data_IF_382733672633
#
_entry.id   IF_382733672633
#
_cell.length_a   1.000
_cell.length_b   1.000
_cell.length_c   1.000
_cell.angle_alpha   90.00
_cell.angle_beta   90.00
_cell.angle_gamma   90.00
#
_symmetry.space_group_name_H-M   'P 1'
#
loop_
_entity.id
_entity.type
_entity.pdbx_description
1 polymer ?
#
# COMPACT_ATOMS: atom_id res chain seq x y z
N UNK A 1 7.43 18.18 -2.05
CA UNK A 1 7.96 16.73 -2.63
C UNK A 1 9.29 16.50 -1.78
N UNK A 2 10.01 15.10 -1.83
CA UNK A 2 10.96 14.78 -1.31
C UNK A 2 12.06 14.90 -2.50
N UNK A 3 13.13 14.20 -1.90
CA UNK A 3 14.21 14.27 -2.76
C UNK A 3 14.53 12.95 -3.42
N UNK A 4 15.07 12.47 -4.33
CA UNK A 4 14.91 11.19 -5.14
C UNK A 4 16.12 9.98 -4.13
N UNK A 5 16.70 11.11 -3.76
CA UNK A 5 17.62 10.18 -2.11
C UNK A 5 17.05 9.70 -1.40
N UNK A 6 16.17 10.50 -0.41
CA UNK A 6 15.29 10.17 0.54
C UNK A 6 14.34 9.15 0.43
N UNK A 7 14.02 9.48 -0.82
CA UNK A 7 12.78 8.23 -1.39
C UNK A 7 13.23 6.75 -1.54
N UNK A 8 14.85 6.83 -1.85
CA UNK A 8 15.79 5.51 -2.31
C UNK A 8 15.61 5.08 -0.81
N UNK A 9 16.17 5.74 0.08
CA UNK A 9 16.16 5.16 1.78
C UNK A 9 14.83 4.64 1.67
N UNK A 10 13.58 5.23 1.86
CA UNK A 10 12.15 4.66 2.34
C UNK A 10 11.88 3.57 0.96
N UNK A 11 12.45 3.38 -0.20
CA UNK A 11 12.31 1.87 -1.00
C UNK A 11 12.81 1.23 -0.05
N UNK A 12 14.15 1.43 -0.30
CA UNK A 12 15.22 0.06 1.09
C UNK A 12 14.44 -0.40 1.96
N UNK A 13 14.04 0.75 3.12
CA UNK A 13 13.54 0.35 4.07
C UNK A 13 12.20 -0.85 3.99
N UNK A 14 11.28 -0.57 3.15
CA UNK A 14 10.14 -1.21 2.74
C UNK A 14 10.36 -2.80 2.47
N UNK A 15 11.54 -2.60 1.59
CA UNK A 15 12.36 -3.56 0.66
C UNK A 15 12.45 -4.80 1.97
N UNK A 16 13.60 -3.93 3.03
CA UNK A 16 13.85 -5.08 4.07
C UNK A 16 12.29 -5.65 4.51
N UNK A 17 11.26 -5.11 4.91
CA UNK A 17 10.16 -5.52 5.81
C UNK A 17 9.17 -6.79 4.71
N UNK A 18 9.48 -6.46 3.42
CA UNK A 18 9.05 -7.34 2.52
C UNK A 18 10.07 -8.64 2.66
N UNK A 19 10.79 -8.34 2.05
CA UNK A 19 12.01 -9.38 2.59
C UNK A 19 11.36 -10.84 3.83
N UNK A 20 11.41 -10.05 4.86
CA UNK A 20 10.74 -10.49 5.87
C UNK A 20 9.30 -11.53 6.00
N UNK A 21 8.31 -10.31 5.52
CA UNK A 21 7.09 -11.13 5.26
C UNK A 21 6.68 -12.23 4.20
N UNK A 22 7.37 -11.57 3.23
CA UNK A 22 7.43 -12.97 1.94
C UNK A 22 8.28 -14.39 2.50
N UNK A 23 9.51 -13.98 3.06
CA UNK A 23 10.10 -15.65 3.66
C UNK A 23 8.47 -16.38 4.23
N UNK A 24 7.72 -15.73 4.99
CA UNK A 24 7.07 -16.92 5.68
C UNK A 24 6.14 -17.42 4.54
N UNK A 25 5.85 -17.28 3.23
CA UNK A 25 5.40 -18.10 2.57
C UNK A 25 5.87 -19.14 2.11
N UNK A 26 7.45 -19.31 2.10
CA UNK A 26 7.90 -20.45 1.49
C UNK A 26 8.74 -21.43 2.40
N UNK A 27 7.22 -21.16 3.55
CA UNK A 27 7.78 -22.09 4.86
C UNK A 27 7.46 -23.74 4.38
N UNK A 28 7.66 -24.98 4.99
CA UNK A 28 6.84 -25.94 5.08
C UNK A 28 5.68 -25.89 5.41
N UNK A 29 5.12 -24.79 6.05
CA UNK A 29 3.47 -24.68 6.41
C UNK A 29 3.43 -23.23 5.98
N UNK A 30 3.18 -22.21 5.10
CA UNK A 30 2.90 -21.31 4.41
C UNK A 30 2.23 -20.48 5.38
N UNK A 31 2.38 -18.79 6.13
CA UNK A 31 1.46 -18.20 7.04
C UNK A 31 0.02 -18.01 6.16
N UNK A 32 -1.15 -17.95 6.86
CA UNK A 32 -1.98 -17.48 6.47
C UNK A 32 -2.34 -15.85 5.90
N UNK A 33 -3.19 -15.39 5.51
CA UNK A 33 -3.51 -14.35 5.02
C UNK A 33 -3.22 -12.65 6.35
N UNK A 34 -4.01 -13.16 7.50
CA UNK A 34 -4.26 -12.59 8.91
C UNK A 34 -2.86 -12.39 9.37
N UNK A 35 -1.84 -13.98 9.96
CA UNK A 35 -0.78 -13.78 9.94
C UNK A 35 0.42 -13.12 9.11
N UNK A 36 0.42 -12.89 8.10
CA UNK A 36 1.59 -12.19 7.10
C UNK A 36 0.84 -10.45 7.50
N UNK A 37 -0.28 -10.46 7.66
CA UNK A 37 -0.89 -8.94 7.89
C UNK A 37 -0.20 -8.62 9.38
N UNK A 38 -0.54 -9.20 10.71
CA UNK A 38 0.00 -8.89 11.63
C UNK A 38 1.50 -8.65 11.64
N UNK A 39 2.18 -9.58 10.88
CA UNK A 39 3.54 -9.49 11.17
C UNK A 39 4.04 -8.05 10.16
N UNK A 40 3.42 -7.98 8.96
CA UNK A 40 3.80 -6.47 8.45
C UNK A 40 3.46 -5.22 9.58
N UNK A 41 2.15 -5.91 10.32
CA UNK A 41 1.94 -4.52 11.41
C UNK A 41 3.28 -4.55 12.21
N UNK A 42 3.26 -5.49 12.96
CA UNK A 42 4.76 -5.35 13.99
C UNK A 42 5.77 -5.21 13.63
N UNK A 43 6.44 -5.38 11.86
CA UNK A 43 7.41 -5.03 11.44
C UNK A 43 7.34 -3.27 10.55
N UNK A 44 6.17 -2.78 10.63
CA UNK A 44 5.82 -1.48 10.35
C UNK A 44 5.96 -0.62 12.04
N UNK A 45 5.54 -1.26 13.35
CA UNK A 45 6.20 -0.75 14.58
C UNK A 45 7.37 -0.92 14.62
N UNK A 46 7.58 0.42 15.27
CA UNK A 46 8.78 0.88 15.68
C UNK A 46 9.42 0.19 17.33
N UNK A 47 8.27 -0.13 17.82
CA UNK A 47 9.20 -1.07 19.28
C UNK A 47 9.13 -2.07 18.96
N UNK A 48 8.76 -2.83 18.02
CA UNK A 48 8.71 -4.35 17.73
C UNK A 48 9.54 -4.95 16.54
N UNK A 49 10.66 -3.38 16.27
CA UNK A 49 11.43 -4.02 14.86
C UNK A 49 12.32 -4.73 15.06
N UNK A 50 13.21 -4.28 16.59
CA UNK A 50 14.54 -4.83 17.50
C UNK A 50 14.32 -6.23 17.50
N UNK A 51 12.84 -6.86 17.02
CA UNK A 51 13.12 -8.33 17.68
C UNK A 51 13.32 -8.84 16.14
N UNK A 52 13.18 -8.34 14.98
CA UNK A 52 13.04 -9.18 13.91
C UNK A 52 14.40 -8.95 13.11
N UNK A 53 15.20 -8.19 13.33
CA UNK A 53 16.68 -7.72 13.58
C UNK A 53 16.14 -7.89 11.40
N UNK A 54 15.85 -6.73 11.08
CA UNK A 54 15.49 -6.40 9.97
C UNK A 54 16.69 -5.71 8.96
N UNK A 55 17.00 -6.05 7.82
CA UNK A 55 18.79 -5.87 6.92
C UNK A 55 18.64 -3.91 7.37
N UNK A 56 17.36 -3.53 7.10
CA UNK A 56 17.68 -1.81 7.52
C UNK A 56 16.26 -1.84 7.99
N UNK A 57 16.88 -1.31 9.37
CA UNK A 57 15.71 -1.16 10.72
C UNK A 57 15.46 0.85 10.29
N UNK A 58 13.95 0.89 10.61
CA UNK A 58 13.55 2.05 11.21
C UNK A 58 14.85 3.28 11.59
N UNK A 59 15.61 2.67 12.35
CA UNK A 59 16.42 3.46 12.93
C UNK A 59 17.73 3.93 12.09
N UNK A 60 17.79 2.73 11.25
CA UNK A 60 18.99 3.29 9.97
C UNK A 60 18.22 3.86 8.99
N UNK A 61 16.89 3.78 8.77
CA UNK A 61 16.19 5.30 8.08
C UNK A 61 16.81 6.12 8.14
N UNK A 62 15.95 6.29 9.97
CA UNK A 62 16.38 7.91 10.46
C UNK A 62 17.93 8.72 10.21
N UNK A 63 18.60 7.63 10.72
CA UNK A 63 20.40 8.00 10.59
C UNK A 63 20.24 8.16 9.03
N UNK A 64 20.19 7.69 8.35
CA UNK A 64 20.73 7.97 6.74
C UNK A 64 19.81 9.04 5.94
N UNK A 65 18.57 9.57 6.33
CA UNK A 65 17.92 10.40 5.81
C UNK A 65 18.61 11.62 6.82
N UNK A 66 18.68 11.57 7.87
CA UNK A 66 19.32 13.17 8.68
C UNK A 66 20.80 13.52 7.81
N UNK A 67 21.73 12.18 7.63
CA UNK A 67 23.02 12.32 7.12
C UNK A 67 22.37 12.81 5.75
N UNK A 68 21.13 12.91 4.99
CA UNK A 68 21.66 13.83 3.85
C UNK A 68 21.56 15.32 3.39
N UNK A 69 21.65 15.34 2.66
CA UNK A 69 21.90 17.41 2.28
C UNK A 69 21.20 18.10 3.47
N UNK A 70 21.44 18.79 4.14
CA UNK A 70 20.75 19.77 5.30
C UNK A 70 19.28 20.45 4.52
N UNK A 71 19.21 20.75 3.44
CA UNK A 71 18.11 21.02 2.07
C UNK A 71 17.34 19.85 1.64
N UNK A 72 18.08 18.79 2.01
CA UNK A 72 16.93 17.63 1.46
C UNK A 72 16.74 16.97 2.36
N UNK A 73 16.55 17.59 3.79
CA UNK A 73 15.96 16.79 4.68
C UNK A 73 14.71 16.50 4.42
N UNK A 74 14.31 14.78 5.06
CA UNK A 74 12.74 14.59 5.23
C UNK A 74 13.06 14.10 6.84
N UNK A 75 11.88 14.00 7.31
CA UNK A 75 11.32 13.45 8.71
C UNK A 75 10.96 12.49 8.29
N UNK A 76 10.60 11.01 9.16
CA UNK A 76 9.63 10.62 8.29
C UNK A 76 9.34 9.57 9.91
N UNK A 77 8.14 9.09 10.21
CA UNK A 77 7.52 8.56 11.25
C UNK A 77 6.73 7.68 10.55
N UNK A 78 6.13 6.35 11.50
CA UNK A 78 5.41 5.36 11.29
C UNK A 78 4.92 5.33 12.75
N UNK A 79 3.28 5.46 13.08
CA UNK A 79 2.73 5.34 13.82
C UNK A 79 1.49 3.75 13.53
N UNK A 80 1.53 2.98 14.37
CA UNK A 80 0.41 1.76 14.23
C UNK A 80 -0.96 2.14 15.36
N UNK A 81 -1.70 1.67 14.89
CA UNK A 81 -3.14 1.97 15.70
C UNK A 81 -3.97 1.09 15.85
N UNK A 82 -4.29 -0.27 16.62
CA UNK A 82 -4.96 -1.17 16.26
C UNK A 82 -6.39 -0.95 17.09
N UNK A 83 -7.45 -1.06 16.46
CA UNK A 83 -8.36 -1.19 17.09
C UNK A 83 -9.21 -1.88 17.71
N UNK A 84 -9.52 -2.00 18.91
CA UNK A 84 -10.45 -2.80 19.78
C UNK A 84 -11.40 -3.86 19.18
N UNK A 85 -11.46 -5.33 19.51
CA UNK A 85 -12.17 -6.62 19.00
C UNK A 85 -13.45 -6.32 19.32
N UNK A 86 -14.04 -5.23 20.39
CA UNK A 86 -15.41 -5.24 20.47
C UNK A 86 -15.86 -4.28 19.30
N UNK A 87 -14.62 -3.03 19.14
CA UNK A 87 -15.33 -2.46 17.46
C UNK A 87 -14.64 -3.58 16.13
N UNK A 88 -14.15 -4.20 16.39
CA UNK A 88 -13.82 -5.37 15.12
C UNK A 88 -15.01 -6.38 14.98
N UNK A 89 -15.73 -6.54 16.16
CA UNK A 89 -16.74 -7.58 15.85
C UNK A 89 -17.87 -7.20 15.34
N UNK A 90 -18.07 -6.04 15.05
CA UNK A 90 -19.13 -5.11 14.16
C UNK A 90 -18.37 -5.07 12.84
N UNK A 91 -17.12 -5.18 12.76
CA UNK A 91 -16.15 -4.76 11.93
C UNK A 91 -14.80 -5.46 11.45
N UNK A 92 -14.76 -6.15 10.28
CA UNK A 92 -14.07 -5.47 9.43
C UNK A 92 -13.83 -5.96 7.90
N UNK A 93 -13.57 -5.95 6.76
CA UNK A 93 -13.60 -5.89 5.34
C UNK A 93 -12.32 -5.99 4.85
N UNK A 94 -11.80 -4.78 5.28
CA UNK A 94 -9.86 -4.20 4.87
C UNK A 94 -8.50 -4.29 6.28
N UNK A 95 -7.92 -5.16 5.79
CA UNK A 95 -6.65 -5.82 6.66
C UNK A 95 -5.97 -4.77 7.47
N UNK A 96 -5.76 -3.45 6.84
CA UNK A 96 -5.29 -2.69 6.79
C UNK A 96 -5.53 -0.96 6.04
N UNK A 97 -5.76 0.19 6.75
CA UNK A 97 -5.78 1.34 6.38
C UNK A 97 -4.01 1.94 6.64
N UNK A 98 -4.08 3.08 5.66
CA UNK A 98 -2.75 3.58 5.68
C UNK A 98 -3.56 4.69 5.55
N UNK A 99 -3.31 5.57 6.34
CA UNK A 99 -2.48 7.77 5.77
C UNK A 99 -1.76 7.68 5.87
N UNK A 100 -1.32 8.16 4.41
CA UNK A 100 -0.10 9.07 3.74
C UNK A 100 -0.08 10.71 4.68
N UNK A 101 0.65 11.11 5.22
CA UNK A 101 0.43 12.55 5.38
C UNK A 101 2.10 13.00 4.93
N UNK A 102 1.64 14.09 4.12
CA UNK A 102 2.95 14.93 3.41
C UNK A 102 3.06 16.25 4.22
N UNK A 103 3.87 16.99 4.91
CA UNK A 103 3.68 18.37 5.42
C UNK A 103 4.93 19.05 4.93
N UNK A 104 4.80 19.87 4.46
CA UNK A 104 6.13 20.69 4.00
C UNK A 104 5.82 22.16 4.28
N UNK A 105 7.05 22.41 5.48
CA UNK A 105 6.64 23.37 6.60
C UNK A 105 7.01 25.08 5.71
N UNK A 106 7.99 25.12 4.29
CA UNK A 106 8.31 26.26 3.81
C UNK A 106 6.54 26.62 2.67
N UNK A 107 5.87 25.52 2.64
CA UNK A 107 5.17 25.74 1.62
C UNK A 107 3.91 25.08 2.03
N UNK A 108 3.06 25.58 3.16
CA UNK A 108 1.94 24.97 3.74
C UNK A 108 1.13 24.31 3.04
N UNK A 109 0.55 25.35 2.11
CA UNK A 109 -0.30 24.84 0.78
C UNK A 109 0.00 23.78 0.29
N UNK A 110 1.19 23.28 -0.60
CA UNK A 110 1.68 21.55 -0.74
C UNK A 110 1.39 20.60 0.00
N UNK A 111 1.29 20.97 1.75
CA UNK A 111 0.87 20.33 2.80
C UNK A 111 -0.40 18.99 2.02
N UNK A 112 -0.17 17.63 2.14
CA UNK A 112 -1.84 16.78 1.62
C UNK A 112 -1.68 15.53 2.22
N UNK A 113 -2.75 14.98 2.48
CA UNK A 113 -3.21 13.96 3.72
C UNK A 113 -3.72 13.12 2.70
N UNK A 114 -3.56 11.67 2.22
CA UNK A 114 -4.46 10.68 1.44
C UNK A 114 -4.62 9.44 2.36
N UNK A 115 -5.27 8.74 2.48
CA UNK A 115 -6.11 7.78 2.93
C UNK A 115 -6.50 5.95 2.01
N UNK A 116 -5.73 5.39 2.20
CA UNK A 116 -6.26 3.90 1.81
C UNK A 116 -6.76 2.76 2.48
N UNK A 117 -7.82 2.46 2.04
CA UNK A 117 -8.02 0.93 2.43
C UNK A 117 -7.43 -0.29 1.68
N UNK A 118 -6.71 -1.41 2.31
CA UNK A 118 -6.14 -1.86 1.94
C UNK A 118 -6.77 -3.74 2.08
N UNK A 119 -7.02 -4.27 1.27
CA UNK A 119 -7.44 -5.55 1.26
C UNK A 119 -6.23 -6.53 1.18
N UNK A 120 -5.86 -7.42 2.13
CA UNK A 120 -4.70 -8.35 2.18
C UNK A 120 -5.58 -9.07 0.91
N UNK A 121 -4.78 -10.05 0.35
CA UNK A 121 -4.59 -11.21 -0.45
C UNK A 121 -3.50 -12.01 -0.65
N UNK A 122 -3.65 -13.13 -0.05
CA UNK A 122 -2.32 -14.48 -0.05
C UNK A 122 -2.65 -15.20 -1.20
N UNK A 123 -1.37 -14.94 -1.70
CA UNK A 123 -1.00 -15.96 -3.03
C UNK A 123 -1.19 -17.74 -2.63
N UNK A 124 -1.89 -18.45 -2.95
CA UNK A 124 -2.47 -19.77 -2.90
C UNK A 124 -1.49 -21.03 -3.03
N UNK A 125 -1.09 -21.15 -2.33
CA UNK A 125 -0.13 -22.41 -2.54
C UNK A 125 -0.22 -23.66 -3.61
N UNK A 126 0.64 -24.40 -4.23
CA UNK A 126 -0.51 -25.57 -5.34
C UNK A 126 -0.38 -26.90 -4.39
N UNK A 127 -1.50 -27.16 -3.56
CA UNK A 127 -1.74 -28.19 -2.71
C UNK A 127 -1.75 -29.46 -3.71
N UNK A 128 -1.50 -29.57 -4.95
CA UNK A 128 -1.46 -31.22 -5.38
C UNK A 128 -0.21 -31.45 -5.57
N UNK A 129 1.00 -30.60 -5.42
CA UNK A 129 2.33 -30.32 -5.51
C UNK A 129 2.78 -30.90 -3.92
N UNK A 130 3.63 -31.82 -3.84
CA UNK A 130 4.05 -32.26 -2.40
C UNK A 130 4.67 -31.57 -1.86
N UNK A 131 4.50 -31.68 -0.52
CA UNK A 131 5.82 -30.93 0.87
C UNK A 131 7.39 -31.37 0.22
N UNK A 132 8.01 -30.01 0.33
CA UNK A 132 7.37 -28.82 0.53
C UNK A 132 6.48 -28.17 -0.38
N UNK A 133 5.14 -27.04 -0.09
CA UNK A 133 4.91 -26.67 -0.77
C UNK A 133 5.63 -25.67 -2.12
N UNK A 134 5.20 -25.74 -3.14
CA UNK A 134 5.74 -24.98 -4.19
C UNK A 134 5.04 -24.13 -5.03
N UNK A 135 5.60 -23.00 -5.29
CA UNK A 135 4.83 -21.90 -5.93
C UNK A 135 5.68 -21.80 -7.46
N UNK A 136 4.51 -21.29 -8.26
CA UNK A 136 4.92 -21.30 -9.66
C UNK A 136 3.93 -20.17 -9.90
N UNK A 137 4.48 -19.69 -11.35
CA UNK A 137 3.70 -18.68 -11.99
C UNK A 137 2.15 -18.64 -12.41
N UNK A 138 1.58 -19.99 -12.37
CA UNK A 138 0.24 -19.96 -12.38
C UNK A 138 -0.59 -20.18 -11.00
N UNK A 139 0.03 -19.64 -9.70
CA UNK A 139 -0.45 -20.08 -8.64
C UNK A 139 -1.39 -18.78 -8.45
N UNK A 140 -2.47 -18.65 -7.97
CA UNK A 140 -3.87 -17.78 -8.03
C UNK A 140 -4.24 -16.98 -6.71
N UNK A 141 -4.57 -15.76 -6.41
CA UNK A 141 -5.12 -15.46 -5.23
C UNK A 141 -6.54 -16.03 -5.12
N UNK A 142 -6.83 -16.13 -3.95
CA UNK A 142 -8.15 -16.67 -3.89
C UNK A 142 -9.30 -15.33 -3.52
N UNK A 143 -10.78 -15.01 -4.67
CA UNK A 143 -10.70 -13.88 -3.81
C UNK A 143 -12.52 -14.53 -4.00
N UNK A 144 -13.08 -13.62 -2.58
CA UNK A 144 -14.22 -14.10 -2.72
C UNK A 144 -15.04 -13.31 -2.80
N UNK A 145 -15.94 -13.90 -3.98
CA UNK A 145 -16.91 -12.99 -4.56
C UNK A 145 -18.20 -12.14 -3.66
N UNK A 146 -18.32 -12.53 -2.72
CA UNK A 146 -19.11 -11.57 -1.36
C UNK A 146 -18.34 -10.63 -0.98
N UNK A 147 -16.90 -10.69 -0.77
CA UNK A 147 -15.96 -9.46 -0.63
C UNK A 147 -15.87 -8.74 -1.57
N UNK A 148 -15.76 -8.88 -2.91
CA UNK A 148 -15.91 -7.87 -4.12
C UNK A 148 -16.56 -7.42 -4.07
N UNK A 149 -18.04 -7.55 -3.87
CA UNK A 149 -19.63 -6.99 -4.02
C UNK A 149 -19.07 -5.95 -3.08
N UNK A 150 -18.96 -6.10 -1.46
CA UNK A 150 -19.05 -5.44 -0.74
C UNK A 150 -17.94 -4.25 -0.50
N UNK A 151 -17.00 -4.74 -1.17
CA UNK A 151 -15.40 -3.31 -1.52
C UNK A 151 -16.17 -2.31 -2.70
N UNK A 152 -16.83 -3.14 -3.95
CA UNK A 152 -17.55 -2.35 -5.07
C UNK A 152 -18.37 -1.12 -4.56
N UNK A 153 -19.87 -1.76 -3.66
CA UNK A 153 -20.32 -0.89 -2.80
C UNK A 153 -19.98 -0.15 -1.89
N UNK A 154 -18.88 0.00 -1.42
CA UNK A 154 -17.73 0.83 -0.34
C UNK A 154 -17.59 1.78 -1.13
N UNK A 155 -16.33 1.50 -2.38
CA UNK A 155 -15.84 2.58 -3.44
C UNK A 155 -17.04 3.18 -4.32
N UNK A 156 -18.06 2.88 -4.51
CA UNK A 156 -19.44 3.48 -5.23
C UNK A 156 -19.89 4.78 -3.96
N UNK A 157 -19.78 4.30 -2.68
CA UNK A 157 -21.10 5.10 -1.69
C UNK A 157 -19.90 6.44 -1.91
N UNK A 158 -18.68 6.07 -0.98
CA UNK A 158 -17.48 7.11 -1.24
C UNK A 158 -17.29 7.46 -2.45
N UNK A 159 -17.39 7.17 -3.66
CA UNK A 159 -17.22 7.72 -4.93
C UNK A 159 -16.06 8.29 -5.43
N UNK A 160 -14.82 7.74 -4.50
CA UNK A 160 -13.49 7.61 -4.59
C UNK A 160 -12.71 6.46 -4.75
N UNK A 161 -11.52 6.34 -5.35
CA UNK A 161 -10.79 4.81 -5.81
C UNK A 161 -10.04 4.91 -4.46
N UNK A 162 -10.37 5.11 -2.97
CA UNK A 162 -9.71 4.50 -1.69
C UNK A 162 -9.06 3.20 -1.53
N UNK A 163 -9.79 2.03 -2.10
CA UNK A 163 -9.93 0.87 -1.98
C UNK A 163 -8.45 0.06 -2.65
N UNK A 164 -8.03 -0.36 -2.54
CA UNK A 164 -6.54 -1.43 -3.06
C UNK A 164 -6.68 -2.86 -2.62
N UNK A 165 -5.88 -3.92 -3.19
CA UNK A 165 -5.61 -4.69 -2.78
C UNK A 165 -4.01 -4.94 -2.58
N UNK A 166 -3.63 -5.77 -1.43
CA UNK A 166 -2.30 -5.70 -0.64
C UNK A 166 -2.03 -7.23 -0.97
N UNK A 167 -1.46 -7.41 -2.36
CA UNK A 167 -1.24 -9.08 -2.64
C UNK A 167 0.59 -9.49 -1.83
N UNK A 168 0.33 -11.06 -0.87
CA UNK A 168 1.35 -11.48 -0.81
C UNK A 168 1.64 -12.74 -1.34
N UNK A 169 3.16 -12.32 -2.21
CA UNK A 169 3.50 -13.65 -2.69
C UNK A 169 5.21 -13.79 -2.52
N UNK A 170 5.63 -15.01 -2.21
CA UNK A 170 6.87 -14.98 -2.50
C UNK A 170 7.70 -14.43 -3.70
N UNK A 171 8.91 -13.64 -3.10
CA UNK A 171 10.29 -13.32 -3.81
C UNK A 171 10.25 -13.99 -5.39
N UNK A 172 10.60 -13.56 -6.66
CA UNK A 172 11.00 -14.39 -7.45
C UNK A 172 12.41 -15.14 -7.36
N UNK A 173 13.54 -14.74 -5.97
CA UNK A 173 14.45 -15.52 -5.30
C UNK A 173 14.36 -16.87 -4.91
N UNK A 174 13.13 -16.42 -4.37
CA UNK A 174 12.81 -17.78 -3.76
C UNK A 174 12.13 -18.95 -4.26
N UNK A 175 12.08 -19.05 -5.44
CA UNK A 175 11.40 -19.81 -6.75
C UNK A 175 11.82 -20.79 -7.30
N UNK A 176 11.63 -21.54 -7.80
CA UNK A 176 12.57 -22.48 -8.83
C UNK A 176 12.88 -21.28 -10.28
N UNK A 177 14.09 -21.82 -10.62
CA UNK A 177 14.80 -21.33 -11.09
C UNK A 177 14.00 -20.80 -12.49
N UNK A 178 13.39 -21.71 -13.21
CA UNK A 178 12.66 -21.39 -14.38
C UNK A 178 11.51 -20.41 -14.18
N UNK A 179 10.87 -20.75 -12.52
CA UNK A 179 9.75 -19.76 -12.40
C UNK A 179 10.43 -18.31 -12.58
N UNK A 180 11.36 -18.28 -11.32
CA UNK A 180 12.25 -17.18 -11.63
C UNK A 180 12.58 -16.15 -12.55
N UNK A 181 13.20 -16.39 -13.40
CA UNK A 181 13.71 -16.55 -14.81
C UNK A 181 12.18 -15.91 -15.91
N UNK A 182 11.36 -16.51 -15.21
CA UNK A 182 9.59 -15.94 -16.06
C UNK A 182 9.54 -14.67 -15.67
N UNK A 183 9.59 -14.66 -14.53
CA UNK A 183 8.60 -13.60 -13.80
C UNK A 183 9.76 -12.25 -13.86
N UNK A 184 11.02 -12.43 -13.87
CA UNK A 184 11.75 -11.31 -14.06
C UNK A 184 11.57 -11.19 -15.81
N UNK A 185 11.55 -11.52 -16.75
CA UNK A 185 11.09 -11.43 -18.00
C UNK A 185 9.97 -11.06 -18.39
N UNK A 186 9.16 -10.71 -17.79
CA UNK A 186 7.20 -10.82 -17.27
C UNK A 186 8.03 -8.73 -16.70
N UNK A 187 8.58 -8.95 -15.65
CA UNK A 187 8.83 -7.10 -15.03
C UNK A 187 9.16 -6.60 -15.91
N UNK A 188 9.99 -6.90 -16.19
CA UNK A 188 11.46 -6.05 -17.13
C UNK A 188 10.72 -5.79 -18.72
N UNK A 189 9.93 -6.48 -19.21
CA UNK A 189 9.03 -6.25 -19.93
C UNK A 189 7.78 -4.97 -19.94
N UNK A 190 6.87 -4.96 -18.40
CA UNK A 190 6.30 -4.02 -18.26
C UNK A 190 7.05 -3.29 -17.90
N UNK A 191 7.98 -3.24 -17.29
CA UNK A 191 8.79 -1.84 -16.82
C UNK A 191 9.22 -0.97 -18.36
N UNK A 192 9.53 -1.57 -19.15
CA UNK A 192 9.90 -1.41 -20.23
C UNK A 192 9.01 -0.73 -21.80
N UNK A 193 7.43 -1.07 -21.27
CA UNK A 193 6.33 -0.51 -21.24
C UNK A 193 5.90 0.15 -20.70
N UNK A 194 6.10 0.67 -19.31
CA UNK A 194 5.35 1.73 -18.58
C UNK A 194 5.38 3.36 -18.88
N UNK A 195 5.07 4.05 -17.90
CA UNK A 195 4.70 5.41 -18.16
C UNK A 195 6.15 6.13 -18.17
N UNK A 196 6.51 7.03 -18.71
CA UNK A 196 7.84 8.22 -18.40
C UNK A 196 8.26 8.47 -17.20
N UNK A 197 7.97 8.78 -16.31
CA UNK A 197 7.59 9.26 -14.50
C UNK A 197 8.22 8.28 -13.70
N UNK A 198 7.69 7.03 -14.36
CA UNK A 198 7.98 5.63 -12.92
C UNK A 198 9.84 5.62 -14.08
N UNK A 199 9.62 5.28 -15.40
CA UNK A 199 11.20 5.52 -15.93
C UNK A 199 12.20 6.47 -15.38
N UNK A 200 11.76 7.76 -14.99
CA UNK A 200 12.04 8.82 -14.36
C UNK A 200 13.09 8.37 -13.11
N UNK A 201 12.05 7.95 -12.11
CA UNK A 201 12.15 7.33 -10.93
C UNK A 201 13.38 6.36 -11.18
N UNK A 202 13.15 5.19 -12.30
CA UNK A 202 13.50 3.90 -12.20
C UNK A 202 15.16 4.06 -13.11
N UNK A 203 15.39 5.46 -13.76
CA UNK A 203 16.75 5.75 -14.24
C UNK A 203 17.52 6.35 -13.75
N UNK A 204 16.72 7.06 -12.26
CA UNK A 204 17.67 8.02 -11.16
C UNK A 204 17.58 7.05 -10.25
N UNK A 205 16.61 5.86 -9.85
CA UNK A 205 17.01 4.90 -8.53
C UNK A 205 18.03 3.93 -8.58
N UNK A 206 17.76 3.58 -10.15
CA UNK A 206 18.48 1.76 -9.85
C UNK A 206 19.08 1.59 -11.56
N UNK A 207 19.61 2.42 -12.21
CA UNK A 207 21.07 1.82 -13.24
C UNK A 207 21.31 0.77 -13.06
N UNK A 208 21.85 -0.29 -11.88
CA UNK A 208 21.97 -1.29 -11.30
C UNK A 208 21.04 -1.72 -10.93
N UNK A 209 19.98 -1.57 -10.75
CA UNK A 209 18.95 -2.57 -10.24
C UNK A 209 18.07 -3.28 -10.94
N UNK A 210 18.02 -3.13 -12.54
CA UNK A 210 17.57 -3.86 -13.12
C UNK A 210 17.75 -5.43 -13.39
N UNK A 211 19.15 -6.10 -13.45
CA UNK A 211 20.08 -6.89 -13.44
C UNK A 211 20.34 -7.73 -12.17
N UNK A 212 19.82 -6.83 -11.10
CA UNK A 212 19.94 -7.57 -9.47
C UNK A 212 18.62 -8.53 -9.42
N UNK A 213 19.12 -9.52 -8.89
CA UNK A 213 17.86 -10.47 -8.51
C UNK A 213 17.20 -10.06 -6.84
N UNK A 214 18.06 -9.16 -6.55
CA UNK A 214 17.54 -8.73 -5.30
C UNK A 214 16.86 -7.30 -4.96
N UNK A 215 16.81 -7.04 -6.40
CA UNK A 215 16.23 -5.86 -6.63
C UNK A 215 14.67 -5.33 -5.90
N UNK A 216 14.55 -3.99 -5.63
CA UNK A 216 13.59 -3.97 -4.81
C UNK A 216 12.07 -4.09 -5.00
N UNK A 217 12.34 -4.28 -6.70
CA UNK A 217 10.54 -5.02 -7.68
C UNK A 217 10.98 -6.05 -8.09
N UNK A 218 11.59 -7.01 -7.48
CA UNK A 218 11.17 -8.79 -7.17
C UNK A 218 11.12 -8.51 -6.03
N UNK A 219 9.87 -8.11 -5.59
CA UNK A 219 9.09 -8.02 -4.16
C UNK A 219 8.28 -8.62 -4.17
N UNK A 220 7.85 -8.98 -2.80
CA UNK A 220 6.66 -10.09 -2.54
C UNK A 220 5.41 -9.87 -1.92
N UNK A 221 5.62 -7.89 -1.44
CA UNK A 221 4.28 -7.60 -1.44
C UNK A 221 3.64 -6.25 -2.41
N UNK A 222 2.81 -6.52 -2.81
CA UNK A 222 2.19 -5.64 -4.18
C UNK A 222 1.17 -4.95 -3.70
N UNK A 223 0.69 -4.04 -3.93
CA UNK A 223 -0.42 -2.74 -3.88
C UNK A 223 -1.06 -3.23 -5.06
N UNK A 224 -2.10 -3.31 -5.67
CA UNK A 224 -2.68 -3.55 -7.03
C UNK A 224 -4.50 -2.83 -7.13
N UNK A 225 -5.06 -2.11 -8.20
CA UNK A 225 -6.02 -1.49 -8.06
C UNK A 225 -7.58 -2.68 -7.95
N UNK A 226 -8.10 -2.01 -7.30
CA UNK A 226 -9.13 -3.20 -7.21
C UNK A 226 -10.24 -3.48 -8.34
N UNK A 227 -10.12 -2.95 -9.36
CA UNK A 227 -10.48 -3.22 -10.67
C UNK A 227 -9.80 -3.76 -11.37
N UNK A 228 -8.66 -4.32 -11.08
CA UNK A 228 -7.82 -5.22 -11.56
C UNK A 228 -6.99 -6.17 -11.24
N UNK A 229 -7.68 -7.04 -10.27
CA UNK A 229 -7.02 -7.67 -9.17
C UNK A 229 -6.71 -8.90 -10.55
N UNK A 230 -4.96 -8.84 -9.79
CA UNK A 230 -4.29 -10.39 -10.88
C UNK A 230 -4.56 -11.53 -10.70
N UNK A 231 -4.97 -12.52 -11.62
CA UNK A 231 -5.44 -13.46 -11.26
C UNK A 231 -4.37 -14.79 -10.82
N UNK A 232 -3.45 -14.45 -11.26
CA UNK A 232 -2.23 -15.03 -10.68
C UNK A 232 -0.86 -14.49 -10.54
N UNK A 233 0.36 -14.99 -10.47
CA UNK A 233 1.30 -14.19 -10.01
C UNK A 233 2.07 -13.82 -11.17
N UNK A 234 1.96 -14.52 -12.24
CA UNK A 234 2.50 -14.19 -13.71
C UNK A 234 2.07 -12.78 -13.78
N UNK A 235 0.49 -12.77 -13.72
CA UNK A 235 0.06 -11.41 -14.07
C UNK A 235 0.39 -10.10 -13.43
N UNK A 236 0.80 -10.51 -12.19
CA UNK A 236 1.15 -9.67 -11.15
C UNK A 236 2.97 -8.71 -11.87
N UNK A 237 3.68 -9.77 -12.09
CA UNK A 237 4.91 -9.16 -12.60
C UNK A 237 4.89 -8.60 -14.14
N UNK A 238 3.68 -9.38 -14.83
CA UNK A 238 3.02 -8.50 -16.31
C UNK A 238 2.79 -7.18 -16.26
N UNK A 239 2.20 -6.71 -15.12
CA UNK A 239 1.36 -5.30 -15.04
C UNK A 239 2.20 -4.62 -13.76
N UNK A 240 2.95 -5.03 -13.62
CA UNK A 240 3.92 -3.86 -12.36
C UNK A 240 4.21 -2.37 -13.50
N UNK A 241 4.00 -1.52 -12.52
CA UNK A 241 4.05 -0.11 -13.17
C UNK A 241 2.44 0.55 -13.83
N UNK A 242 1.93 -0.47 -14.10
CA UNK A 242 0.94 -0.43 -14.70
C UNK A 242 -0.18 -0.06 -14.05
N UNK A 243 -0.80 -1.18 -13.14
CA UNK A 243 -1.75 -1.63 -12.58
C UNK A 243 -1.68 -2.07 -11.07
N UNK A 244 -0.06 -2.86 -10.88
CA UNK A 244 0.58 -2.80 -9.49
C UNK A 244 2.21 -2.01 -9.42
N UNK A 245 2.15 -2.30 -8.19
CA UNK A 245 2.92 -1.65 -7.69
C UNK A 245 3.87 -2.62 -6.49
N UNK A 246 5.39 -2.75 -5.85
CA UNK A 246 5.83 -3.17 -4.85
C UNK A 246 4.80 -2.34 -3.99
N UNK A 247 5.09 -2.77 -2.73
CA UNK A 247 4.44 -1.68 -1.40
C UNK A 247 5.41 -0.69 -1.59
N UNK A 248 6.93 -1.11 -1.25
CA UNK A 248 7.81 0.08 -1.33
C UNK A 248 8.04 1.38 -2.39
N UNK A 249 6.91 1.03 -3.61
CA UNK A 249 7.63 1.80 -4.79
C UNK A 249 5.77 2.63 -4.57
N UNK A 250 4.77 2.24 -4.15
CA UNK A 250 3.53 2.44 -3.70
C UNK A 250 3.90 3.38 -3.03
N UNK A 251 4.43 3.29 -1.82
CA UNK A 251 4.65 4.40 -0.94
C UNK A 251 5.35 5.51 -1.36
N UNK A 252 6.68 5.10 -2.01
CA UNK A 252 7.29 6.41 -2.48
C UNK A 252 6.87 7.19 -3.47
N UNK A 253 6.22 6.74 -4.52
CA UNK A 253 5.38 7.70 -5.61
C UNK A 253 4.18 8.53 -5.06
N UNK A 254 4.07 8.80 -3.85
CA UNK A 254 2.83 9.80 -3.28
C UNK A 254 4.11 10.77 -3.10
N UNK A 255 5.39 10.57 -2.63
CA UNK A 255 6.15 11.77 -2.43
C UNK A 255 6.97 12.41 -3.14
N UNK A 256 6.76 12.26 -4.50
CA UNK A 256 7.86 11.91 -5.87
C UNK A 256 7.16 12.65 -6.72
N UNK A 257 5.65 12.48 -6.99
CA UNK A 257 5.12 13.72 -7.78
C UNK A 257 3.38 13.84 -7.06
N UNK A 258 3.75 15.29 -7.52
CA UNK A 258 2.19 16.32 -7.25
C UNK A 258 1.51 15.14 -7.84
N UNK A 259 1.39 14.85 -9.08
CA UNK A 259 0.61 13.86 -9.73
C UNK A 259 -0.12 12.97 -9.69
N UNK A 260 0.25 12.51 -8.79
CA UNK A 260 -0.19 10.93 -8.48
C UNK A 260 -1.97 11.54 -7.50
N UNK A 261 -1.73 12.70 -6.74
CA UNK A 261 -2.92 13.07 -6.02
C UNK A 261 -3.51 13.58 -7.33
N UNK A 262 -3.10 14.33 -8.66
CA UNK A 262 -3.95 14.63 -9.62
C UNK A 262 -4.41 13.19 -10.30
N UNK A 263 -3.84 12.21 -11.00
CA UNK A 263 -4.27 11.19 -11.48
C UNK A 263 -5.39 10.17 -10.70
N UNK A 264 -5.25 10.40 -9.53
CA UNK A 264 -6.47 9.93 -8.67
C UNK A 264 -7.76 10.90 -9.05
N UNK A 265 -7.44 12.37 -8.99
CA UNK A 265 -8.42 12.91 -9.11
C UNK A 265 -9.10 13.04 -10.86
N UNK A 266 -8.23 12.64 -11.68
CA UNK A 266 -8.53 12.73 -13.07
C UNK A 266 -9.15 11.43 -13.13
N UNK A 267 -8.79 9.98 -13.16
CA UNK A 267 -9.56 8.86 -12.94
C UNK A 267 -10.72 8.91 -12.10
N UNK A 268 -11.30 9.23 -11.02
CA UNK A 268 -12.42 9.47 -10.02
C UNK A 268 -13.28 10.00 -11.54
N UNK A 269 -13.16 11.26 -12.02
CA UNK A 269 -13.78 11.81 -13.06
C UNK A 269 -14.31 11.06 -14.11
N UNK A 270 -13.78 10.10 -14.56
CA UNK A 270 -13.87 9.43 -15.83
C UNK A 270 -14.08 7.98 -15.49
N UNK A 271 -13.92 7.44 -14.63
CA UNK A 271 -14.39 5.83 -14.49
C UNK A 271 -15.63 5.84 -14.02
N UNK A 272 -16.16 6.44 -12.72
CA UNK A 272 -17.01 6.94 -12.06
C UNK A 272 -18.34 7.49 -12.36
N UNK A 273 -17.86 8.05 -13.56
CA UNK A 273 -19.11 8.54 -14.26
C UNK A 273 -19.58 10.06 -13.66
N UNK A 274 -20.04 11.05 -14.56
CA UNK A 274 -20.83 11.92 -13.20
C UNK A 274 -21.42 11.22 -12.41
N UNK A 275 -21.19 11.68 -11.04
CA UNK A 275 -22.01 11.24 -10.26
C UNK A 275 -23.51 11.37 -10.67
N UNK A 276 -24.09 10.62 -11.31
CA UNK A 276 -25.84 10.57 -11.09
C UNK A 276 -26.17 11.16 -9.73
N UNK A 277 -26.75 12.16 -10.19
CA UNK A 277 -27.34 12.96 -8.44
C UNK A 277 -28.55 12.57 -8.10
N UNK A 278 -27.89 11.70 -6.94
CA UNK A 278 -28.44 11.39 -5.96
C UNK A 278 -26.98 11.08 -5.29
N UNK A 279 -26.07 12.15 -5.12
CA UNK A 279 -25.63 12.78 -4.32
C UNK A 279 -26.61 13.30 -3.21
N UNK A 280 -27.07 11.87 -2.12
CA UNK A 280 -27.83 12.58 -0.74
C UNK A 280 -26.50 13.13 0.28
N UNK A 281 -26.78 14.28 0.31
CA UNK A 281 -26.20 15.23 1.37
C UNK A 281 -25.13 14.67 2.08
N UNK A 282 -24.39 14.43 1.51
CA UNK A 282 -23.28 14.24 2.00
C UNK A 282 -22.17 15.41 2.80
N UNK A 283 -21.96 15.83 3.67
CA UNK A 283 -21.24 16.91 4.53
C UNK A 283 -19.64 16.60 3.86
N UNK A 284 -18.67 15.51 3.46
CA UNK A 284 -17.91 15.54 3.07
C UNK A 284 -17.50 15.41 1.48
N UNK A 285 -16.54 16.46 1.36
CA UNK A 285 -16.25 15.66 -0.31
C UNK A 285 -15.17 14.23 -0.15
N UNK A 286 -15.51 13.20 -0.77
CA UNK A 286 -14.87 12.19 -1.04
C UNK A 286 -13.57 11.46 -0.66
N UNK A 287 -13.05 12.38 -0.64
CA UNK A 287 -11.56 12.19 -0.05
C UNK A 287 -11.50 12.77 1.35
N UNK A 288 -12.32 13.16 2.13
CA UNK A 288 -12.27 13.75 3.85
C UNK A 288 -12.88 12.78 3.46
N UNK A 289 -14.16 12.16 3.10
CA UNK A 289 -14.87 10.77 3.83
C UNK A 289 -14.01 9.78 3.98
N UNK A 290 -13.25 9.18 2.95
CA UNK A 290 -12.22 8.20 2.71
C UNK A 290 -11.32 8.03 3.88
N UNK A 291 -10.41 9.14 4.09
CA UNK A 291 -9.61 9.47 5.30
C UNK A 291 -10.25 9.49 6.34
N UNK A 292 -12.14 9.93 6.88
CA UNK A 292 -12.63 9.46 7.96
C UNK A 292 -12.69 8.09 8.31
N UNK A 293 -13.27 7.19 7.25
CA UNK A 293 -13.52 6.27 7.27
C UNK A 293 -12.31 5.46 7.67
N UNK A 294 -11.02 5.60 7.09
CA UNK A 294 -9.52 5.14 7.56
C UNK A 294 -9.21 4.92 9.05
N UNK A 295 -9.43 6.31 9.15
CA UNK A 295 -9.03 7.16 11.01
C UNK A 295 -10.18 6.35 12.02
N UNK A 296 -11.33 5.57 11.32
CA UNK A 296 -12.16 5.43 12.14
C UNK A 296 -12.80 6.68 13.05
N UNK A 297 -13.02 7.65 12.49
CA UNK A 297 -13.54 8.99 12.58
C UNK A 297 -15.20 8.90 12.74
N UNK A 298 -15.85 8.83 14.06
CA UNK A 298 -17.50 8.17 14.26
C UNK A 298 -18.35 8.78 13.40
N UNK A 299 -18.23 10.59 13.01
CA UNK A 299 -19.17 11.03 12.07
C UNK A 299 -19.27 10.25 10.74
N UNK A 300 -18.12 10.11 10.02
CA UNK A 300 -18.06 9.39 9.21
C UNK A 300 -18.21 8.02 8.82
N UNK A 301 -18.11 6.98 10.00
CA UNK A 301 -18.78 6.02 9.79
C UNK A 301 -19.68 5.95 10.31
N UNK A 302 -20.89 6.93 11.40
CA UNK A 302 -22.50 7.06 11.18
C UNK A 302 -22.61 7.53 9.57
N UNK A 303 -22.28 8.29 9.58
CA UNK A 303 -22.89 8.54 7.73
C UNK A 303 -22.91 6.98 7.07
N UNK A 304 -21.52 6.49 6.99
CA UNK A 304 -21.55 5.49 5.98
C UNK A 304 -23.04 4.01 6.66
N UNK A 305 -23.07 4.21 7.65
CA UNK A 305 -23.73 3.03 8.11
C UNK A 305 -25.37 3.70 7.95
N UNK A 306 -25.89 5.06 7.93
CA UNK A 306 -26.84 5.79 7.27
C UNK A 306 -27.22 5.33 6.14
N UNK A 307 -26.03 5.23 4.91
CA UNK A 307 -26.39 5.80 3.52
C UNK A 307 -26.51 4.18 3.06
N UNK A 308 -25.91 3.22 4.17
CA UNK A 308 -25.79 1.49 3.42
C UNK A 308 -27.17 0.67 4.24
N UNK A 309 -27.69 1.56 5.54
CA UNK A 309 -28.87 1.34 5.77
C UNK A 309 -30.34 1.61 4.82
N UNK A 310 -30.28 2.76 3.99
CA UNK A 310 -31.18 2.84 3.01
C UNK A 310 -30.98 2.15 1.92
N UNK A 311 -29.93 1.04 1.56
CA UNK A 311 -29.71 0.38 0.65
C UNK A 311 -30.95 -0.95 0.25
N UNK A 312 -31.69 -1.25 -0.75
CA UNK A 312 -32.62 -2.45 -0.92
C UNK A 312 -31.54 -3.56 -0.84
N UNK A 313 -30.52 -3.96 -0.77
CA UNK A 313 -29.81 -5.26 -0.60
C UNK A 313 -28.49 -4.87 0.02
N UNK A 314 -28.36 -4.67 1.36
CA UNK A 314 -27.26 -4.90 1.71
C UNK A 314 -26.48 -6.26 1.97
N UNK A 315 -25.42 -6.69 1.78
CA UNK A 315 -25.12 -8.01 2.27
C UNK A 315 -24.72 -8.50 3.64
N UNK A 316 -25.53 -9.40 4.31
CA UNK A 316 -25.61 -9.45 5.88
C UNK A 316 -24.71 -9.01 6.77
N UNK A 317 -23.44 -9.03 6.41
CA UNK A 317 -21.87 -8.60 7.10
C UNK A 317 -21.22 -7.56 6.61
N UNK A 318 -21.94 -6.42 6.34
CA UNK A 318 -21.14 -5.36 5.76
C UNK A 318 -20.55 -4.70 6.59
N UNK A 319 -19.38 -4.80 7.23
CA UNK A 319 -18.27 -4.30 7.55
C UNK A 319 -17.09 -2.81 7.32
N UNK A 320 -16.61 -1.97 7.99
CA UNK A 320 -16.21 -0.74 7.60
C UNK A 320 -14.95 -0.33 7.97
N UNK A 321 -14.47 -0.61 8.85
CA UNK A 321 -13.07 -0.16 9.08
C UNK A 321 -11.82 -1.44 9.43
N UNK A 322 -10.83 -0.92 9.14
CA UNK A 322 -9.50 -1.42 9.11
C UNK A 322 -9.92 -2.14 10.26
N UNK A 323 -8.75 -2.95 10.37
CA UNK A 323 -7.98 -3.68 11.89
C UNK A 323 -7.10 -2.64 12.39
N UNK A 324 -5.87 -2.46 11.61
CA UNK A 324 -5.18 -1.56 12.05
C UNK A 324 -5.15 -0.53 10.97
N UNK A 325 -4.55 0.74 11.56
CA UNK A 325 -4.48 2.30 10.80
C UNK A 325 -2.95 2.48 11.10
N UNK A 326 -2.43 2.10 9.40
CA UNK A 326 -0.94 2.74 9.93
C UNK A 326 -0.63 4.24 9.16
N UNK A 327 -0.50 5.20 9.91
CA UNK A 327 -0.16 6.69 9.74
C UNK A 327 1.79 6.77 9.30
N UNK A 328 1.71 7.04 7.77
CA UNK A 328 2.94 7.45 7.84
C UNK A 328 3.31 8.92 7.58
N UNK A 329 4.06 9.76 8.34
CA UNK A 329 3.89 11.20 7.79
C UNK A 329 5.63 11.47 7.68
N UNK A 330 5.27 12.36 6.68
CA UNK A 330 7.01 12.55 5.99
C UNK A 330 6.41 14.43 6.38
N UNK A 331 7.65 14.82 6.60
CA UNK A 331 8.17 16.28 6.82
C UNK A 331 8.87 16.77 5.69
N UNK A 332 8.93 17.60 4.90
CA UNK A 332 10.34 18.34 4.34
C UNK A 332 10.74 19.35 5.22
N UNK A 333 11.60 19.28 5.43
CA UNK A 333 12.70 20.58 6.31
C UNK A 333 11.96 20.82 8.00
N UNK A 334 12.94 21.06 8.83
CA UNK A 334 12.78 22.09 10.15
C UNK A 334 11.86 23.18 10.06
N UNK A 335 10.68 23.08 11.38
CA UNK A 335 10.35 24.31 11.68
C UNK A 335 12.24 24.91 12.10
N UNK A 336 12.07 26.18 11.47
CA UNK A 336 13.27 27.24 11.96
C UNK A 336 12.88 27.32 13.42
N UNK A 337 14.36 27.43 14.00
CA UNK A 337 14.25 27.54 15.44
C UNK A 337 13.63 29.31 15.37
N UNK A 338 12.52 29.18 15.96
CA UNK A 338 12.12 31.13 16.07
C UNK A 338 13.13 31.30 17.03
N UNK A 339 13.88 32.21 16.13
CA UNK A 339 14.82 32.97 16.76
C UNK A 339 13.97 34.00 18.11
N UNK A 340 14.25 33.78 19.09
CA UNK A 340 13.81 34.44 20.14
C UNK A 340 14.23 35.73 19.87
N UNK A 341 13.87 37.28 19.16
CA UNK A 341 14.38 38.17 19.19
C UNK A 341 14.52 39.03 21.01
N UNK A 342 15.79 38.39 21.09
CA UNK A 342 16.31 39.10 22.62
C UNK A 342 16.28 40.73 22.25
#
# INVERSE_FOLDING_TARGET
MISLKAAHLIIHYFDSIDKVVSKRLVRKRPWFETALTSLLCDLLDQEEQDEYKLEYSFAKLKEDLTALDPYLNASFTIETHEYSSKVENLVTQSDIGIIINFKAYCLPEESWSVAWLLQAKRLSPNRKISIPFRYNEKNRFDIDKDQKNRIDILAKIVGVPFIKYLLYCPRPSMLAQNTEKNLINNRDRSIANSDHILKYLFCSASYNGLNDFNSTLSSGIFVNDKDNLPSNLSTIHDSIFNSCLPLSWFIAEHFLCKRSHEFIKFNSRFLYGKPNAHHMSSNYEGEEWAHGIVSGNPEAISQLIAEIGDMPNIPKNFSFLPAHTININITSEREHPTVEED
#
